data_IF_119282590071
#
_entry.id   IF_119282590071
#
_cell.length_a   1.000
_cell.length_b   1.000
_cell.length_c   1.000
_cell.angle_alpha   90.00
_cell.angle_beta   90.00
_cell.angle_gamma   90.00
#
_symmetry.space_group_name_H-M   'P 1'
#
loop_
_entity.id
_entity.type
_entity.pdbx_description
1 polymer ?
#
# COMPACT_ATOMS: atom_id res chain seq x y z
N UNK A 1 -31.26 13.27 -13.33
CA UNK A 1 -31.25 12.17 -12.43
C UNK A 1 -29.88 11.89 -11.78
N UNK A 2 -29.41 12.85 -10.89
CA UNK A 2 -30.05 13.20 -9.69
C UNK A 2 -29.65 12.47 -8.99
N UNK A 3 -28.54 12.42 -7.54
CA UNK A 3 -28.06 12.12 -6.69
C UNK A 3 -26.98 10.74 -6.37
N UNK A 4 -25.53 12.20 -6.38
CA UNK A 4 -24.58 11.82 -4.86
C UNK A 4 -24.09 13.12 -5.00
N UNK A 5 -24.47 13.89 -4.21
CA UNK A 5 -23.82 14.99 -3.60
C UNK A 5 -24.78 15.60 -2.31
N UNK A 6 -23.76 16.08 -1.06
CA UNK A 6 -24.02 16.42 -0.14
C UNK A 6 -23.87 15.04 0.88
N UNK A 7 -22.86 15.29 2.02
CA UNK A 7 -22.57 16.31 2.51
C UNK A 7 -21.74 16.02 4.08
N UNK A 8 -20.57 16.72 4.12
CA UNK A 8 -20.01 16.12 5.62
C UNK A 8 -19.24 17.60 5.72
N UNK A 9 -20.30 18.77 6.36
CA UNK A 9 -19.72 19.89 7.02
C UNK A 9 -19.96 19.42 8.39
N UNK A 10 -19.64 19.16 9.40
CA UNK A 10 -19.47 19.08 10.89
C UNK A 10 -18.00 18.62 11.56
N UNK A 11 -17.73 20.47 12.35
CA UNK A 11 -17.05 19.85 13.52
C UNK A 11 -16.05 18.63 13.48
N UNK A 12 -14.40 18.82 13.07
CA UNK A 12 -13.01 18.38 13.40
C UNK A 12 -13.24 18.26 15.01
N UNK A 13 -13.58 17.29 15.68
CA UNK A 13 -13.56 16.68 16.83
C UNK A 13 -12.20 15.26 16.48
N UNK A 14 -11.43 15.41 17.47
CA UNK A 14 -10.25 14.00 17.33
C UNK A 14 -10.85 13.32 17.75
N UNK A 15 -10.79 11.78 17.24
CA UNK A 15 -10.93 11.13 17.74
C UNK A 15 -11.36 9.74 16.22
N UNK A 16 -10.67 8.85 16.22
CA UNK A 16 -11.37 7.66 14.90
C UNK A 16 -11.41 7.72 14.03
N UNK A 17 -10.04 7.82 13.19
CA UNK A 17 -10.11 7.56 11.85
C UNK A 17 -10.06 5.76 11.66
N UNK A 18 -10.78 4.96 11.74
CA UNK A 18 -11.07 3.84 11.41
C UNK A 18 -11.24 3.86 9.56
N UNK A 19 -9.65 3.31 9.34
CA UNK A 19 -9.53 3.19 8.17
C UNK A 19 -10.93 1.60 7.64
N UNK A 20 -11.07 1.66 6.45
CA UNK A 20 -11.87 0.80 6.21
C UNK A 20 -10.90 0.06 5.91
N UNK A 21 -10.56 -1.27 6.20
CA UNK A 21 -9.35 -1.83 5.63
C UNK A 21 -10.07 -2.80 4.58
N UNK A 22 -11.23 -3.12 4.40
CA UNK A 22 -11.94 -4.28 3.52
C UNK A 22 -12.02 -3.81 2.17
N UNK A 23 -11.47 -2.91 1.92
CA UNK A 23 -11.25 -2.41 0.35
C UNK A 23 -9.93 -2.70 -0.10
N UNK A 24 -8.92 -3.51 0.68
CA UNK A 24 -7.71 -3.95 0.43
C UNK A 24 -7.67 -5.00 -0.14
N UNK A 25 -7.04 -5.68 -1.31
CA UNK A 25 -7.25 -6.87 -1.94
C UNK A 25 -5.59 -7.55 -0.95
N UNK A 26 -6.47 -8.39 -1.22
CA UNK A 26 -5.28 -9.33 0.12
C UNK A 26 -4.17 -9.88 -0.64
N UNK A 27 -2.56 -9.97 0.47
CA UNK A 27 -1.71 -10.21 -0.21
C UNK A 27 -1.09 -11.17 0.84
N UNK A 28 -1.20 -12.23 0.97
CA UNK A 28 -0.72 -13.37 1.86
C UNK A 28 0.82 -12.81 2.49
N UNK A 29 1.88 -12.42 0.88
CA UNK A 29 3.21 -11.86 1.08
C UNK A 29 2.89 -11.21 2.38
N UNK A 30 2.15 -9.99 1.89
CA UNK A 30 2.63 -8.47 2.83
C UNK A 30 1.88 -8.47 4.09
N UNK A 31 0.27 -9.39 4.09
CA UNK A 31 -0.19 -9.58 5.34
C UNK A 31 0.73 -10.31 6.03
N UNK A 32 1.52 -11.24 5.74
CA UNK A 32 2.81 -11.90 6.53
C UNK A 32 3.60 -11.02 7.24
N UNK A 33 4.34 -9.79 6.51
CA UNK A 33 4.85 -9.17 6.92
C UNK A 33 4.28 -7.97 8.11
N UNK A 34 3.03 -7.67 7.84
CA UNK A 34 2.61 -7.19 9.41
C UNK A 34 1.84 -5.45 8.45
N UNK A 35 1.98 -5.19 7.09
CA UNK A 35 1.56 -3.59 6.62
C UNK A 35 0.65 -3.25 6.48
N UNK A 36 0.38 -1.98 7.05
CA UNK A 36 -1.00 -1.56 7.25
C UNK A 36 -1.15 -0.46 5.97
N UNK A 37 -2.36 -0.37 5.56
CA UNK A 37 -2.54 1.28 5.14
C UNK A 37 -2.99 2.05 5.80
N UNK A 38 -2.84 3.38 5.69
CA UNK A 38 -3.21 4.04 6.95
C UNK A 38 -4.15 4.98 5.88
N UNK A 39 -3.34 5.54 4.62
CA UNK A 39 -4.48 5.94 3.37
C UNK A 39 -4.00 5.96 1.91
N UNK A 40 -5.10 5.95 1.16
CA UNK A 40 -4.87 5.89 -0.07
C UNK A 40 -5.81 6.48 -1.04
N UNK A 41 -5.59 7.89 -1.23
CA UNK A 41 -6.45 8.95 -1.73
C UNK A 41 -5.94 10.16 -3.25
N UNK A 42 -6.69 9.88 -4.09
CA UNK A 42 -6.15 11.11 -4.89
C UNK A 42 -4.68 11.60 -5.65
N UNK A 43 -4.43 9.88 -6.21
CA UNK A 43 -2.91 9.32 -6.29
C UNK A 43 -2.13 9.52 -5.34
N UNK A 44 -2.16 9.91 -3.86
CA UNK A 44 -1.20 9.56 -3.06
C UNK A 44 -1.33 8.38 -1.75
N UNK A 45 -0.58 8.51 -1.62
CA UNK A 45 -0.77 7.03 -0.21
C UNK A 45 0.18 7.00 0.63
N UNK A 46 -0.18 6.50 2.04
CA UNK A 46 0.51 6.02 3.19
C UNK A 46 0.47 4.79 3.72
N UNK A 47 2.01 4.00 4.16
CA UNK A 47 1.62 3.00 4.32
C UNK A 47 3.04 2.29 5.57
N UNK A 48 2.96 1.54 6.71
CA UNK A 48 3.49 1.44 7.40
C UNK A 48 3.92 0.16 8.43
N UNK A 49 5.04 -0.32 8.41
CA UNK A 49 4.96 -1.11 9.31
C UNK A 49 6.12 -1.32 10.36
N UNK A 50 5.16 -1.66 11.66
CA UNK A 50 5.94 -1.98 13.06
C UNK A 50 6.89 -3.14 12.51
N UNK A 51 8.62 -2.40 12.46
CA UNK A 51 9.91 -4.06 11.96
C UNK A 51 9.50 -5.07 13.65
N UNK A 52 9.57 -6.11 12.85
CA UNK A 52 9.62 -7.01 14.17
C UNK A 52 11.30 -7.74 13.70
N UNK A 53 11.74 -8.81 14.96
CA UNK A 53 12.71 -9.55 14.64
C UNK A 53 13.01 -9.96 13.14
N UNK A 54 11.85 -10.53 12.24
CA UNK A 54 12.05 -11.35 11.01
C UNK A 54 12.05 -10.17 10.05
N UNK A 55 11.39 -9.18 10.56
CA UNK A 55 12.13 -8.06 9.79
C UNK A 55 13.83 -7.62 9.66
N UNK A 56 14.35 -7.86 9.95
CA UNK A 56 15.71 -7.55 10.48
C UNK A 56 17.20 -8.43 9.55
N UNK A 57 17.75 -7.49 9.27
CA UNK A 57 19.18 -8.05 8.31
C UNK A 57 19.59 -8.50 9.23
N UNK A 58 21.38 -9.03 8.61
CA UNK A 58 22.26 -9.65 9.74
C UNK A 58 23.16 -8.54 10.66
N UNK A 59 22.59 -7.07 10.57
CA UNK A 59 22.68 -5.92 11.22
C UNK A 59 21.91 -5.48 12.16
N UNK A 60 20.78 -6.21 12.59
CA UNK A 60 19.75 -5.66 13.24
C UNK A 60 19.20 -4.71 12.79
N UNK A 61 19.14 -4.49 11.78
CA UNK A 61 18.41 -2.79 11.26
C UNK A 61 17.29 -3.80 9.88
N UNK A 62 16.31 -2.79 9.50
CA UNK A 62 15.42 -3.50 8.51
C UNK A 62 16.27 -3.73 7.42
N UNK A 63 15.63 -4.90 7.16
CA UNK A 63 16.35 -6.17 5.61
C UNK A 63 15.82 -5.16 4.79
N UNK A 64 16.76 -4.74 3.44
CA UNK A 64 16.44 -3.62 2.13
C UNK A 64 15.42 -4.58 1.46
N UNK A 65 14.87 -5.89 1.26
CA UNK A 65 14.07 -6.15 0.78
C UNK A 65 12.47 -5.98 1.31
N UNK A 66 12.54 -5.93 2.66
CA UNK A 66 11.36 -5.47 3.60
C UNK A 66 11.24 -4.12 3.28
N UNK A 67 12.05 -2.93 3.05
CA UNK A 67 12.54 -1.82 3.10
C UNK A 67 11.33 -1.62 1.49
N UNK A 68 12.00 -2.26 0.49
CA UNK A 68 11.49 -2.33 -1.06
C UNK A 68 10.28 -2.77 -1.12
N UNK A 69 9.79 -3.67 -0.11
CA UNK A 69 8.50 -4.33 -0.50
C UNK A 69 7.59 -2.86 0.25
N UNK A 70 7.99 -2.41 1.13
CA UNK A 70 7.29 -1.21 1.90
C UNK A 70 7.10 -0.58 0.78
N UNK A 71 7.73 0.43 0.12
CA UNK A 71 7.98 0.83 -1.18
C UNK A 71 6.92 0.98 -2.55
N UNK A 72 7.25 -0.69 -2.89
CA UNK A 72 6.27 -0.88 -3.54
C UNK A 72 5.04 -0.82 -3.11
N UNK A 73 4.51 -1.25 -2.15
CA UNK A 73 2.93 -0.98 -1.78
C UNK A 73 2.79 0.47 -1.65
N UNK A 74 3.33 1.39 -1.30
CA UNK A 74 2.72 2.06 -1.36
C UNK A 74 2.81 3.24 -2.91
N UNK A 75 3.70 2.48 -3.42
CA UNK A 75 3.66 3.67 -4.92
C UNK A 75 2.74 2.73 -5.14
N UNK A 76 2.53 1.60 -5.26
CA UNK A 76 1.01 0.30 -5.86
C UNK A 76 -0.19 1.04 -5.21
N UNK A 77 -0.47 1.44 -3.82
CA UNK A 77 -1.80 2.26 -3.24
C UNK A 77 -1.89 3.48 -4.05
N UNK A 78 -0.62 4.15 -4.26
CA UNK A 78 -1.03 5.91 -5.15
C UNK A 78 -1.49 5.26 -6.03
N UNK A 79 -0.82 4.55 -6.81
CA UNK A 79 -1.16 4.32 -8.35
C UNK A 79 -3.12 3.78 -8.48
N UNK A 80 -2.60 3.17 -7.57
CA UNK A 80 -4.88 2.38 -7.43
C UNK A 80 -5.51 3.72 -6.84
N UNK A 81 -5.14 4.21 -6.10
CA UNK A 81 -6.19 5.49 -5.74
C UNK A 81 -6.77 6.29 -6.70
N UNK A 82 -6.14 6.38 -8.69
CA UNK A 82 -6.65 6.84 -9.75
C UNK A 82 -7.34 5.70 -10.28
N UNK A 83 -7.47 4.35 -10.08
CA UNK A 83 -7.76 3.88 -10.79
C UNK A 83 -9.59 3.45 -10.63
N UNK A 84 -10.20 2.91 -12.15
CA UNK A 84 -11.28 2.34 -11.89
C UNK A 84 -11.81 1.11 -11.14
N UNK A 85 -12.66 1.34 -11.16
CA UNK A 85 -13.27 0.13 -10.25
C UNK A 85 -12.76 -1.14 -11.25
N UNK A 86 -12.30 -2.71 -10.94
CA UNK A 86 -11.88 -3.63 -11.20
C UNK A 86 -11.05 -3.88 -12.03
N UNK A 87 -9.81 -2.30 -12.11
CA UNK A 87 -8.58 -2.27 -12.49
C UNK A 87 -7.31 -2.19 -11.47
N UNK A 88 -6.69 -3.08 -11.69
CA UNK A 88 -5.71 -3.88 -10.66
C UNK A 88 -4.26 -2.67 -11.34
N UNK A 89 -3.31 -2.92 -10.50
CA UNK A 89 -1.57 -2.55 -11.04
C UNK A 89 -0.70 -3.59 -10.61
N UNK A 90 0.09 -3.11 -11.23
CA UNK A 90 1.35 -4.68 -11.67
C UNK A 90 2.68 -3.42 -11.41
N UNK A 91 3.84 -3.55 -10.86
CA UNK A 91 4.93 -3.08 -10.87
C UNK A 91 5.21 -3.46 -12.22
N UNK A 92 5.84 -2.45 -12.62
CA UNK A 92 6.80 -2.95 -14.11
C UNK A 92 8.19 -2.49 -13.68
N UNK A 93 8.80 -1.50 -13.30
CA UNK A 93 9.97 -1.31 -12.09
C UNK A 93 9.94 -0.65 -11.39
N UNK A 94 10.85 -0.81 -10.23
CA UNK A 94 11.19 0.03 -9.11
C UNK A 94 12.89 0.31 -8.75
N UNK A 95 12.87 1.31 -8.29
CA UNK A 95 14.41 1.75 -8.19
C UNK A 95 14.46 2.50 -6.50
N UNK A 96 14.99 1.56 -5.71
CA UNK A 96 15.21 2.21 -4.76
C UNK A 96 16.32 2.62 -3.82
N UNK A 97 16.30 3.96 -3.49
CA UNK A 97 18.01 4.18 -2.80
C UNK A 97 17.61 3.80 -1.48
N UNK A 98 19.26 4.05 -0.72
CA UNK A 98 18.82 3.58 0.20
C UNK A 98 19.71 4.78 1.09
N UNK A 99 19.27 5.65 2.03
CA UNK A 99 19.94 6.81 2.44
C UNK A 99 20.23 6.72 4.34
N UNK A 100 19.41 5.88 5.00
CA UNK A 100 19.54 5.42 6.18
C UNK A 100 19.27 4.08 6.69
N UNK A 101 19.72 3.59 8.20
CA UNK A 101 19.15 1.94 8.09
C UNK A 101 17.74 2.60 8.89
N UNK A 102 16.80 1.73 8.24
CA UNK A 102 15.33 1.81 8.96
C UNK A 102 15.47 1.06 10.34
N UNK A 103 14.62 1.77 11.39
CA UNK A 103 14.44 1.24 12.95
C UNK A 103 13.18 1.44 12.88
N UNK A 104 12.58 0.55 14.07
CA UNK A 104 11.31 0.74 14.86
C UNK A 104 10.13 0.61 13.85
N UNK A 105 9.41 2.03 13.92
CA UNK A 105 8.13 1.58 12.97
C UNK A 105 8.71 2.69 11.52
N UNK A 106 8.42 2.09 10.10
CA UNK A 106 8.94 2.42 9.08
C UNK A 106 7.30 3.02 8.83
N UNK A 107 7.22 4.31 7.61
CA UNK A 107 6.17 4.83 7.16
C UNK A 107 6.39 4.77 5.99
N UNK A 108 6.01 4.79 5.18
CA UNK A 108 6.24 5.47 3.77
C UNK A 108 4.72 6.07 2.56
N UNK A 109 5.88 6.82 2.09
CA UNK A 109 4.56 8.17 1.61
C UNK A 109 5.01 7.81 0.31
N UNK A 110 4.08 7.83 -0.62
CA UNK A 110 4.23 7.83 -1.95
C UNK A 110 2.79 8.62 -3.08
N UNK A 111 3.48 8.91 -3.99
CA UNK A 111 2.65 9.79 -4.96
C UNK A 111 2.93 9.93 -6.84
N UNK A 112 1.89 9.74 -7.13
CA UNK A 112 1.51 9.83 -8.45
C UNK A 112 2.21 10.73 -8.89
N UNK A 113 3.11 11.04 -9.96
CA UNK A 113 4.09 12.09 -10.81
C UNK A 113 3.31 12.36 -12.20
N UNK A 114 3.10 11.04 -12.50
CA UNK A 114 2.16 11.43 -14.10
C UNK A 114 1.30 9.80 -14.39
N UNK A 115 0.31 10.20 -14.71
CA UNK A 115 -0.56 8.91 -15.22
C UNK A 115 -0.56 9.41 -16.58
N UNK A 116 -0.55 7.82 -17.17
CA UNK A 116 -1.34 7.58 -19.08
C UNK A 116 -2.28 6.63 -18.68
N UNK A 117 -3.09 6.28 -20.20
CA UNK A 117 -3.94 5.34 -20.18
C UNK A 117 -3.79 4.26 -19.43
N UNK A 118 -2.37 3.65 -19.39
CA UNK A 118 -2.38 2.42 -19.09
C UNK A 118 -0.97 1.98 -18.02
N UNK A 119 -0.23 3.36 -17.49
CA UNK A 119 0.48 3.35 -16.86
C UNK A 119 0.75 4.99 -16.00
N UNK A 120 1.31 4.66 -14.26
CA UNK A 120 1.50 4.96 -13.75
C UNK A 120 2.84 5.07 -13.40
N UNK A 121 3.33 6.33 -13.29
CA UNK A 121 4.91 6.67 -12.66
C UNK A 121 4.93 7.65 -11.26
N UNK A 122 5.21 6.85 -10.16
CA UNK A 122 4.75 6.99 -8.89
C UNK A 122 6.36 7.44 -8.20
N UNK A 123 6.74 8.42 -7.37
CA UNK A 123 7.44 8.19 -6.34
C UNK A 123 7.29 8.16 -4.95
N UNK A 124 8.07 7.87 -3.93
CA UNK A 124 7.76 7.84 -2.78
C UNK A 124 9.18 7.96 -1.48
N UNK A 125 9.26 8.27 -0.80
CA UNK A 125 10.30 8.32 0.76
C UNK A 125 9.24 7.06 2.02
N UNK A 126 10.94 6.76 2.51
CA UNK A 126 10.39 6.06 4.15
C UNK A 126 10.92 6.79 4.83
N UNK A 127 10.37 6.61 6.08
CA UNK A 127 11.01 7.41 6.98
C UNK A 127 10.75 5.97 8.32
N UNK A 128 11.46 6.55 9.82
CA UNK A 128 11.78 5.92 10.06
C UNK A 128 10.57 6.33 11.28
N UNK A 129 10.35 5.85 12.75
CA UNK A 129 9.70 6.48 13.82
C UNK A 129 10.38 8.23 14.14
N UNK A 130 11.92 8.35 13.99
CA UNK A 130 12.24 9.72 14.79
C UNK A 130 12.31 10.51 13.28
N UNK A 131 11.90 10.58 11.98
CA UNK A 131 11.81 10.89 10.83
C UNK A 131 12.62 10.88 10.06
N UNK A 132 13.80 10.09 10.57
CA UNK A 132 15.11 9.95 9.71
C UNK A 132 14.51 9.54 8.14
N UNK A 133 15.17 9.79 6.78
CA UNK A 133 15.19 9.61 5.48
C UNK A 133 15.94 8.29 5.58
N UNK A 134 15.27 7.30 5.75
CA UNK A 134 15.64 5.93 5.62
C UNK A 134 15.91 5.62 3.71
N UNK A 135 14.56 5.62 2.78
CA UNK A 135 14.97 5.49 1.61
C UNK A 135 14.17 6.15 0.96
N UNK A 136 14.81 6.28 -0.61
CA UNK A 136 13.41 6.90 -1.73
C UNK A 136 13.50 6.20 -3.08
N UNK A 137 12.49 5.88 -3.31
CA UNK A 137 11.78 5.32 -4.16
C UNK A 137 10.72 5.71 -5.27
N UNK A 138 11.37 5.46 -6.81
CA UNK A 138 10.98 5.86 -8.13
C UNK A 138 10.07 3.99 -8.22
N UNK A 139 9.14 4.25 -8.94
CA UNK A 139 8.68 3.30 -9.50
C UNK A 139 7.02 3.17 -10.92
N UNK A 140 7.44 2.25 -11.66
CA UNK A 140 6.36 2.50 -12.97
C UNK A 140 5.68 1.31 -12.58
N UNK A 141 4.20 1.76 -12.85
CA UNK A 141 2.97 0.67 -12.83
C UNK A 141 2.37 0.72 -13.70
N UNK A 142 1.79 -0.90 -14.83
CA UNK A 142 1.14 -0.65 -15.37
C UNK A 142 -0.40 -1.18 -14.87
N UNK A 143 -1.02 -0.27 -15.26
CA UNK A 143 -2.90 -0.68 -15.32
C UNK A 143 -3.43 -1.77 -15.98
N UNK A 144 -4.12 -2.57 -15.45
CA UNK A 144 -4.56 -3.79 -15.92
C UNK A 144 -5.97 -4.31 -15.40
N UNK A 145 -7.24 -4.53 -16.19
CA UNK A 145 -8.00 -5.32 -15.73
C UNK A 145 -7.84 -6.50 -14.75
N UNK A 146 -8.82 -6.70 -13.71
CA UNK A 146 -8.17 -7.88 -13.01
C UNK A 146 -8.41 -9.07 -13.79
N UNK A 147 -9.54 -9.41 -14.80
CA UNK A 147 -9.38 -10.68 -15.58
C UNK A 147 -8.07 -11.27 -16.32
N UNK A 148 -6.71 -10.11 -16.27
CA UNK A 148 -6.11 -10.45 -17.12
C UNK A 148 -5.09 -10.75 -16.33
N UNK A 149 -4.93 -11.21 -15.16
CA UNK A 149 -4.44 -11.45 -13.74
C UNK A 149 -3.94 -12.97 -13.26
N UNK A 150 -3.92 -13.54 -14.52
CA UNK A 150 -4.19 -14.88 -14.13
C UNK A 150 -5.84 -15.20 -14.34
N UNK A 151 -5.95 -15.99 -15.51
CA UNK A 151 -6.79 -16.74 -15.81
C UNK A 151 -7.62 -17.72 -15.16
N UNK A 152 -6.72 -18.31 -13.73
CA UNK A 152 -7.40 -19.07 -13.02
C UNK A 152 -7.64 -18.70 -11.52
N UNK A 153 -7.32 -17.20 -11.43
CA UNK A 153 -7.94 -16.74 -9.88
C UNK A 153 -8.61 -15.85 -10.50
N UNK A 154 -10.07 -16.83 -10.02
CA UNK A 154 -11.49 -16.19 -9.98
C UNK A 154 -12.01 -15.07 -9.12
N UNK A 155 -11.14 -14.55 -8.27
CA UNK A 155 -11.56 -13.36 -7.04
C UNK A 155 -10.32 -13.54 -6.53
N UNK A 156 -9.43 -12.23 -6.03
CA UNK A 156 -8.75 -11.90 -5.45
C UNK A 156 -9.57 -11.91 -4.00
N UNK A 157 -9.28 -12.00 -2.86
CA UNK A 157 -9.80 -12.43 -1.69
C UNK A 157 -9.66 -10.45 -1.41
N UNK A 158 -11.16 -10.14 -0.92
CA UNK A 158 -11.05 -9.16 -0.53
C UNK A 158 -10.82 -8.82 1.37
N UNK A 159 -9.96 -7.91 2.10
CA UNK A 159 -10.36 -8.38 3.40
C UNK A 159 -11.09 -8.72 4.03
N UNK A 160 -11.34 -10.09 4.59
CA UNK A 160 -12.65 -10.18 5.84
C UNK A 160 -12.45 -9.45 7.26
N UNK A 161 -13.73 -8.61 7.48
CA UNK A 161 -14.00 -8.74 8.94
C UNK A 161 -12.76 -9.03 9.48
N UNK A 162 -11.92 -8.50 10.62
CA UNK A 162 -11.00 -9.58 11.38
C UNK A 162 -12.07 -10.21 12.43
N UNK A 163 -13.23 -9.81 12.78
CA UNK A 163 -14.38 -10.60 13.93
C UNK A 163 -15.11 -11.67 12.49
N UNK A 164 -14.95 -11.72 11.50
CA UNK A 164 -15.32 -13.20 10.79
C UNK A 164 -14.84 -14.04 11.05
N UNK A 165 -15.35 -15.61 11.35
CA UNK A 165 -14.92 -16.65 11.33
C UNK A 165 -14.16 -17.45 10.73
N UNK A 166 -12.98 -18.04 10.20
CA UNK A 166 -12.56 -18.27 8.97
C UNK A 166 -13.02 -19.30 8.11
N UNK A 167 -13.17 -19.57 7.01
CA UNK A 167 -13.70 -19.99 5.91
C UNK A 167 -13.44 -21.32 6.23
N UNK A 168 -13.84 -22.54 5.68
CA UNK A 168 -13.45 -23.71 5.07
C UNK A 168 -12.17 -24.38 4.33
N UNK A 169 -11.43 -22.86 3.87
CA UNK A 169 -10.64 -22.69 3.16
C UNK A 169 -9.61 -22.16 3.36
N UNK A 170 -9.57 -22.05 4.87
CA UNK A 170 -8.49 -21.04 5.42
C UNK A 170 -7.55 -22.54 6.44
N UNK A 171 -7.54 -23.59 6.05
CA UNK A 171 -6.69 -24.51 6.54
C UNK A 171 -5.83 -25.15 5.34
#
# INVERSE_FOLDING_TARGET
MQRYVNRVNASITKSETMTDFSTLPESPFVDSLGVQLVTAEDGASEVVLPLTGTHMNTWGIAHGGVTMTLADVALAMAARSLADDGIGVVTVEMKVNFMQPGRGELRAFARVLHRSTTMAYCEGEIRDSEGHFVAKALGTFKYMRRLAVGRDIAQQRLRSDPSATPGPSDA
#
